data_IF_854076517190
#
_entry.id   IF_854076517190
#
_cell.length_a   1.000
_cell.length_b   1.000
_cell.length_c   1.000
_cell.angle_alpha   90.00
_cell.angle_beta   90.00
_cell.angle_gamma   90.00
#
_symmetry.space_group_name_H-M   'P 1'
#
loop_
_entity.id
_entity.type
_entity.pdbx_description
1 polymer ?
#
# COMPACT_ATOMS: atom_id res chain seq x y z
N UNK A 1 7.65 -24.22 -7.06
CA UNK A 1 7.41 -22.91 -6.85
C UNK A 1 6.51 -22.60 -7.91
N UNK A 2 6.38 -22.48 -8.88
CA UNK A 2 5.29 -22.03 -9.99
C UNK A 2 3.82 -22.51 -9.61
N UNK A 3 3.38 -23.92 -9.16
CA UNK A 3 2.52 -23.82 -8.62
C UNK A 3 2.04 -23.11 -6.97
N UNK A 4 2.98 -23.04 -6.19
CA UNK A 4 2.54 -22.47 -5.11
C UNK A 4 2.48 -20.97 -5.64
N UNK A 5 3.03 -20.30 -6.92
CA UNK A 5 2.62 -18.80 -6.78
C UNK A 5 1.98 -18.51 -7.95
N UNK A 6 0.87 -19.79 -8.45
CA UNK A 6 -0.08 -19.63 -9.40
C UNK A 6 -1.75 -19.42 -8.57
N UNK A 7 -1.46 -20.08 -7.18
CA UNK A 7 -2.37 -20.34 -5.57
C UNK A 7 -2.04 -19.01 -4.90
N UNK A 8 -1.07 -18.12 -5.37
CA UNK A 8 -1.05 -17.22 -4.15
C UNK A 8 -2.29 -15.73 -4.99
N UNK A 9 -2.63 -15.69 -6.46
CA UNK A 9 -3.51 -15.64 -7.04
C UNK A 9 -4.83 -15.99 -6.16
N UNK A 10 -4.98 -17.05 -6.01
CA UNK A 10 -6.09 -17.74 -5.01
C UNK A 10 -6.88 -17.59 -3.50
N UNK A 11 -5.65 -16.64 -2.75
CA UNK A 11 -5.85 -16.73 -1.95
C UNK A 11 -4.88 -15.78 -1.10
N UNK A 12 -3.94 -14.80 -1.46
CA UNK A 12 -3.42 -13.73 -0.92
C UNK A 12 -4.10 -12.33 -0.69
N UNK A 13 -5.32 -12.36 -1.68
CA UNK A 13 -6.00 -10.76 -1.31
C UNK A 13 -5.72 -9.69 -1.87
N UNK A 14 -5.39 -10.04 -3.12
CA UNK A 14 -5.12 -9.15 -4.43
C UNK A 14 -6.25 -8.41 -5.09
N UNK A 15 -6.54 -7.26 -5.54
CA UNK A 15 -7.99 -6.96 -6.36
C UNK A 15 -8.20 -7.68 -7.33
N UNK A 16 -7.32 -8.24 -7.99
CA UNK A 16 -8.06 -9.33 -9.21
C UNK A 16 -9.13 -10.17 -8.27
N UNK A 17 -8.67 -11.10 -7.16
CA UNK A 17 -9.31 -11.75 -6.53
C UNK A 17 -10.26 -11.32 -5.79
N UNK A 18 -10.08 -9.93 -4.98
CA UNK A 18 -11.74 -9.25 -4.99
C UNK A 18 -12.54 -8.79 -5.49
N UNK A 19 -12.07 -8.56 -6.89
CA UNK A 19 -13.03 -8.26 -8.10
C UNK A 19 -13.59 -9.12 -8.48
N UNK A 20 -13.05 -10.31 -8.69
CA UNK A 20 -13.62 -11.28 -8.90
C UNK A 20 -12.80 -11.42 -10.39
N UNK A 21 -11.94 -11.14 -10.95
CA UNK A 21 -11.39 -10.58 -12.19
C UNK A 21 -10.21 -11.26 -13.04
N UNK A 22 -9.81 -12.40 -11.34
CA UNK A 22 -8.27 -13.00 -11.20
C UNK A 22 -8.82 -14.19 -13.41
N UNK A 23 -9.48 -14.72 -13.59
CA UNK A 23 -9.74 -15.17 -14.82
C UNK A 23 -9.56 -14.49 -16.08
N UNK A 24 -9.82 -13.18 -15.81
CA UNK A 24 -9.93 -11.97 -17.39
C UNK A 24 -8.05 -11.78 -17.34
N UNK A 25 -7.49 -12.09 -16.39
CA UNK A 25 -5.68 -11.59 -16.46
C UNK A 25 -4.64 -12.62 -16.75
N UNK A 26 -4.59 -12.63 -18.24
CA UNK A 26 -3.32 -13.42 -18.63
C UNK A 26 -1.80 -13.66 -18.13
N UNK A 27 -1.40 -12.30 -17.39
CA UNK A 27 -0.31 -12.35 -16.72
C UNK A 27 -0.42 -11.43 -15.74
N UNK A 28 0.21 -11.55 -14.46
CA UNK A 28 0.03 -11.27 -13.22
C UNK A 28 1.71 -10.95 -12.85
N UNK A 29 1.87 -9.67 -12.93
CA UNK A 29 3.36 -9.48 -12.30
C UNK A 29 2.87 -8.34 -10.46
N UNK A 30 3.74 -9.66 -9.94
CA UNK A 30 4.18 -8.77 -8.26
C UNK A 30 5.32 -8.32 -7.94
N UNK A 31 5.45 -7.35 -7.21
CA UNK A 31 6.77 -7.34 -6.24
C UNK A 31 6.73 -7.78 -4.98
N UNK A 32 8.02 -8.34 -4.79
CA UNK A 32 8.10 -9.44 -3.03
C UNK A 32 8.86 -8.22 -2.03
N UNK A 33 8.89 -6.75 -2.63
CA UNK A 33 9.25 -5.55 -1.73
C UNK A 33 8.18 -5.01 -0.88
N UNK A 34 6.59 -5.89 -0.72
CA UNK A 34 5.84 -4.90 -0.21
C UNK A 34 4.80 -6.08 0.61
N UNK A 35 3.79 -7.34 0.71
CA UNK A 35 3.56 -8.03 1.43
C UNK A 35 4.43 -9.56 1.60
N UNK A 36 5.40 -9.32 0.74
CA UNK A 36 6.06 -10.75 1.12
C UNK A 36 7.75 -10.47 1.85
N UNK A 37 7.72 -8.69 1.90
CA UNK A 37 9.36 -8.52 2.57
C UNK A 37 10.44 -8.58 1.92
N UNK A 38 10.72 -8.93 1.05
CA UNK A 38 11.85 -9.34 0.55
C UNK A 38 12.32 -8.99 -1.14
N UNK A 39 13.42 -8.60 -1.48
CA UNK A 39 13.76 -7.89 -2.37
C UNK A 39 13.25 -8.79 -3.78
N UNK A 40 12.87 -8.42 -4.97
CA UNK A 40 12.72 -9.15 -6.36
C UNK A 40 11.15 -8.51 -6.60
N UNK A 41 11.00 -9.43 -7.56
CA UNK A 41 9.32 -9.71 -8.38
C UNK A 41 9.32 -10.87 -9.05
N UNK A 42 8.03 -10.92 -9.51
CA UNK A 42 8.06 -12.31 -9.81
C UNK A 42 6.53 -12.03 -11.20
N UNK A 43 6.02 -13.20 -12.22
CA UNK A 43 5.60 -12.63 -12.65
C UNK A 43 4.57 -13.95 -12.92
N UNK A 44 3.08 -14.29 -12.88
CA UNK A 44 2.18 -15.52 -12.66
C UNK A 44 1.59 -15.56 -14.07
N UNK A 45 1.71 -16.79 -15.04
CA UNK A 45 0.97 -16.91 -16.11
C UNK A 45 0.95 -18.47 -16.37
N UNK A 46 0.00 -18.70 -17.77
CA UNK A 46 0.46 -20.32 -18.04
C UNK A 46 1.55 -20.05 -17.89
N UNK A 47 2.01 -21.56 -18.23
CA UNK A 47 3.32 -22.10 -17.89
C UNK A 47 3.90 -21.29 -19.91
N UNK A 48 3.67 -21.71 -20.67
CA UNK A 48 4.33 -21.49 -22.12
C UNK A 48 4.43 -19.38 -22.04
N UNK A 49 3.53 -18.82 -21.55
CA UNK A 49 3.74 -17.23 -21.27
C UNK A 49 5.43 -17.42 -20.45
N UNK A 50 5.32 -18.43 -19.69
CA UNK A 50 6.38 -18.10 -17.97
C UNK A 50 7.73 -18.54 -18.61
N UNK A 51 7.61 -19.37 -19.58
CA UNK A 51 8.25 -20.11 -20.30
C UNK A 51 9.28 -19.02 -22.30
N UNK A 52 8.34 -18.68 -22.44
CA UNK A 52 8.61 -17.33 -23.57
C UNK A 52 9.46 -16.15 -22.96
N UNK A 53 8.90 -15.94 -21.85
CA UNK A 53 9.21 -14.40 -21.07
C UNK A 53 11.09 -15.02 -20.70
N UNK A 54 11.05 -16.51 -19.71
CA UNK A 54 11.96 -16.97 -19.07
C UNK A 54 13.51 -17.31 -20.51
N UNK A 55 13.08 -17.39 -21.89
CA UNK A 55 13.71 -17.13 -22.87
C UNK A 55 14.30 -16.03 -23.89
N UNK A 56 13.48 -15.21 -23.88
CA UNK A 56 13.02 -13.88 -24.52
C UNK A 56 13.28 -12.78 -24.00
N UNK A 57 12.99 -12.34 -22.53
CA UNK A 57 12.77 -11.52 -22.00
C UNK A 57 14.15 -10.70 -21.68
N UNK A 58 14.60 -9.64 -22.45
CA UNK A 58 15.99 -9.37 -22.12
C UNK A 58 16.16 -8.68 -20.48
N UNK A 59 15.57 -8.53 -19.75
CA UNK A 59 15.62 -8.30 -18.41
C UNK A 59 15.20 -9.23 -17.43
N UNK A 60 15.15 -10.31 -17.38
CA UNK A 60 15.26 -11.81 -17.34
C UNK A 60 16.15 -12.42 -17.78
N UNK A 61 16.63 -12.86 -19.29
CA UNK A 61 17.64 -13.68 -19.07
C UNK A 61 19.25 -12.88 -19.42
N UNK A 62 19.16 -12.12 -19.20
CA UNK A 62 20.54 -11.12 -18.74
C UNK A 62 20.67 -10.61 -17.32
N UNK A 63 19.76 -11.39 -16.56
CA UNK A 63 19.89 -11.19 -15.17
C UNK A 63 20.47 -11.92 -14.45
N UNK A 64 21.04 -12.19 -13.14
CA UNK A 64 21.36 -13.03 -12.13
C UNK A 64 20.05 -13.96 -11.75
N UNK A 65 19.67 -14.71 -10.96
CA UNK A 65 19.03 -15.10 -9.89
C UNK A 65 18.79 -14.72 -8.76
N UNK A 66 17.69 -14.66 -8.46
CA UNK A 66 17.51 -14.22 -7.20
C UNK A 66 18.41 -15.20 -6.25
N UNK A 67 19.17 -14.67 -5.04
CA UNK A 67 19.69 -15.09 -4.09
C UNK A 67 19.02 -16.29 -3.29
N UNK A 68 19.71 -17.79 -3.21
CA UNK A 68 18.68 -18.42 -2.51
C UNK A 68 18.00 -18.30 -1.12
N UNK A 69 18.59 -17.13 -0.24
CA UNK A 69 18.72 -16.66 0.93
C UNK A 69 17.02 -15.87 0.75
N UNK A 70 16.91 -15.03 -0.30
CA UNK A 70 15.73 -14.13 -0.72
C UNK A 70 14.70 -15.27 -1.22
N UNK A 71 15.21 -16.46 -2.01
CA UNK A 71 13.59 -17.30 -2.41
C UNK A 71 13.49 -18.00 -1.05
N UNK A 72 14.15 -18.10 0.07
CA UNK A 72 13.90 -19.20 1.45
C UNK A 72 12.94 -18.18 1.85
N UNK A 73 13.15 -16.84 2.22
CA UNK A 73 12.47 -15.67 3.07
C UNK A 73 11.08 -15.68 1.99
N UNK A 74 10.99 -15.12 0.79
CA UNK A 74 9.51 -15.75 -0.32
C UNK A 74 8.76 -16.58 -0.24
N UNK A 75 9.76 -17.68 -0.02
CA UNK A 75 8.72 -19.22 0.09
C UNK A 75 8.04 -19.11 0.94
N UNK A 76 8.76 -18.99 2.36
CA UNK A 76 8.37 -18.83 3.58
C UNK A 76 7.27 -17.96 3.88
N UNK A 77 7.39 -16.72 3.39
CA UNK A 77 6.09 -15.63 2.96
C UNK A 77 4.87 -16.18 2.53
N UNK A 78 5.01 -16.53 1.43
CA UNK A 78 4.20 -17.29 0.54
C UNK A 78 3.43 -18.42 1.16
N UNK A 79 3.86 -19.42 2.07
CA UNK A 79 3.15 -20.15 2.84
C UNK A 79 2.77 -19.97 3.87
N UNK A 80 3.45 -18.62 4.40
CA UNK A 80 2.38 -17.87 5.56
C UNK A 80 0.79 -17.18 5.26
N UNK A 81 1.19 -16.68 4.13
CA UNK A 81 -0.02 -16.11 3.67
C UNK A 81 -0.75 -16.74 2.92
N UNK A 82 -0.97 -17.98 2.47
CA UNK A 82 -1.77 -18.85 1.99
C UNK A 82 -2.96 -19.36 3.53
N UNK A 83 -1.71 -19.62 4.55
CA UNK A 83 -2.53 -20.00 5.83
C UNK A 83 -2.97 -19.24 6.91
N UNK A 84 -2.69 -17.60 6.39
CA UNK A 84 -3.23 -16.89 7.08
C UNK A 84 -3.87 -15.79 6.31
N UNK A 85 -4.75 -15.49 6.71
CA UNK A 85 -5.83 -13.79 6.58
C UNK A 85 -5.94 -12.93 7.73
N UNK A 86 -5.33 -13.01 8.93
CA UNK A 86 -4.99 -11.97 10.03
C UNK A 86 -4.07 -10.81 9.58
N UNK A 87 -3.46 -10.89 9.11
CA UNK A 87 -2.41 -9.74 8.53
C UNK A 87 -3.36 -8.62 7.88
N UNK A 88 -3.89 -9.33 6.78
CA UNK A 88 -4.93 -8.56 5.74
C UNK A 88 -5.93 -8.05 6.26
N UNK A 89 -6.72 -9.13 7.22
CA UNK A 89 -8.02 -8.56 7.72
C UNK A 89 -7.56 -7.18 8.84
N UNK A 90 -6.51 -7.30 9.57
CA UNK A 90 -6.27 -6.26 10.36
C UNK A 90 -5.60 -4.72 9.80
N UNK A 91 -4.84 -5.05 8.87
CA UNK A 91 -4.74 -3.90 7.41
C UNK A 91 -6.02 -3.03 7.27
N UNK A 92 -7.12 -3.93 6.54
CA UNK A 92 -7.77 -3.30 6.27
C UNK A 92 -8.89 -2.74 7.36
N UNK A 93 -8.88 -3.24 8.75
CA UNK A 93 -9.71 -2.72 9.89
C UNK A 93 -8.65 -1.62 10.36
N UNK A 94 -8.09 -1.34 10.17
CA UNK A 94 -6.74 -0.67 10.68
C UNK A 94 -6.77 0.86 9.80
N UNK A 95 -7.05 0.11 8.51
CA UNK A 95 -7.64 1.46 7.39
C UNK A 95 -8.70 2.00 7.26
N UNK A 96 -9.91 1.38 7.48
CA UNK A 96 -11.06 1.85 7.77
C UNK A 96 -11.02 2.57 9.04
N UNK A 97 -10.98 2.07 10.13
CA UNK A 97 -10.66 3.02 11.37
C UNK A 97 -10.10 4.03 11.19
N UNK A 98 -8.63 4.25 10.56
CA UNK A 98 -7.94 5.57 10.42
C UNK A 98 -8.75 6.68 9.25
N UNK A 99 -9.61 6.28 8.66
CA UNK A 99 -10.41 6.89 8.03
C UNK A 99 -11.55 7.49 8.35
N UNK A 100 -12.08 6.39 9.11
CA UNK A 100 -13.20 7.00 10.34
C UNK A 100 -13.02 8.03 11.09
N UNK A 101 -11.42 8.14 11.47
CA UNK A 101 -11.40 8.91 12.52
C UNK A 101 -11.04 10.80 12.06
N UNK A 102 -10.31 10.34 11.06
CA UNK A 102 -10.05 11.25 9.99
C UNK A 102 -11.22 12.35 9.67
N UNK A 103 -12.30 11.58 8.79
CA UNK A 103 -13.93 12.11 8.82
C UNK A 103 -14.68 12.88 10.54
N UNK A 104 -14.47 12.08 11.42
CA UNK A 104 -14.73 12.49 12.62
C UNK A 104 -14.18 13.83 12.64
N UNK A 105 -13.03 13.85 12.53
CA UNK A 105 -11.92 15.15 12.83
C UNK A 105 -12.37 16.13 12.00
N UNK A 106 -13.33 16.00 10.95
CA UNK A 106 -13.37 16.94 9.62
C UNK A 106 -12.25 16.82 8.38
N UNK A 107 -11.29 16.03 8.91
CA UNK A 107 -9.78 15.90 8.45
C UNK A 107 -10.66 15.59 6.91
N UNK A 108 -9.85 15.97 5.78
CA UNK A 108 -10.80 15.79 4.28
C UNK A 108 -9.78 14.83 3.66
N UNK A 109 -10.20 13.66 4.26
CA UNK A 109 -9.91 12.40 3.77
C UNK A 109 -10.71 12.30 2.62
N UNK A 110 -10.07 11.39 1.69
CA UNK A 110 -10.74 10.98 0.21
C UNK A 110 -11.13 9.39 0.62
N UNK A 111 -12.29 9.25 -0.72
CA UNK A 111 -12.98 7.87 -0.48
C UNK A 111 -11.92 6.72 -1.24
N UNK A 112 -12.00 5.88 -0.69
CA UNK A 112 -10.74 5.20 -0.78
C UNK A 112 -11.22 3.44 -0.44
N UNK A 113 -11.24 2.67 -1.31
CA UNK A 113 -11.96 0.97 -0.59
C UNK A 113 -10.76 0.47 -0.79
N UNK A 114 -9.44 0.76 -0.57
CA UNK A 114 -8.31 0.13 -0.64
C UNK A 114 -7.78 0.51 0.81
N UNK A 115 -6.71 -0.27 1.64
CA UNK A 115 -5.75 0.06 2.93
C UNK A 115 -5.55 1.40 2.73
N UNK A 116 -5.33 2.18 1.49
CA UNK A 116 -4.49 3.46 1.21
C UNK A 116 -5.74 4.20 1.99
N UNK A 117 -5.33 5.20 2.88
CA UNK A 117 -6.00 6.97 3.70
C UNK A 117 -5.26 7.25 3.32
N UNK A 118 -5.63 8.01 1.91
CA UNK A 118 -5.31 9.55 1.27
C UNK A 118 -6.34 10.52 1.74
N UNK A 119 -4.98 11.51 2.36
CA UNK A 119 -5.75 12.70 2.76
C UNK A 119 -5.77 14.31 2.31
N UNK A 120 -6.16 14.76 1.25
CA UNK A 120 -6.14 15.83 0.33
C UNK A 120 -5.57 16.98 1.45
N UNK A 121 -4.82 17.79 0.66
CA UNK A 121 -4.03 18.88 0.92
C UNK A 121 -4.59 20.04 -0.23
N UNK A 122 -4.08 19.60 -1.42
CA UNK A 122 -3.95 20.22 -3.39
C UNK A 122 -2.89 21.34 -2.83
N UNK A 123 -2.24 21.22 -2.58
CA UNK A 123 -0.97 22.17 -2.62
C UNK A 123 0.26 21.28 -2.38
N UNK A 124 1.37 21.47 -3.21
CA UNK A 124 2.79 20.75 -3.19
C UNK A 124 3.42 20.80 -1.63
N UNK A 125 3.22 22.33 -1.86
CA UNK A 125 4.56 23.26 -0.48
C UNK A 125 4.02 22.72 0.64
N UNK A 126 2.39 23.31 0.88
CA UNK A 126 1.62 22.18 1.66
C UNK A 126 2.36 20.98 2.43
N UNK A 127 1.72 20.35 1.18
CA UNK A 127 1.77 18.37 1.61
C UNK A 127 3.36 17.93 2.16
N UNK A 128 4.25 18.29 1.78
CA UNK A 128 5.99 18.62 2.19
C UNK A 128 5.38 19.03 3.84
N UNK A 129 5.07 20.41 3.33
CA UNK A 129 5.23 20.86 5.39
C UNK A 129 4.78 20.03 5.78
N UNK A 130 3.47 19.37 6.12
CA UNK A 130 2.78 18.73 6.85
C UNK A 130 3.62 17.72 7.08
N UNK A 131 4.35 16.87 5.97
CA UNK A 131 5.22 15.67 6.52
C UNK A 131 6.04 16.02 7.16
N UNK A 132 6.82 17.61 6.85
CA UNK A 132 8.20 17.34 7.47
C UNK A 132 7.62 17.32 8.80
N UNK A 133 6.81 18.72 9.47
CA UNK A 133 6.73 18.88 10.63
C UNK A 133 5.71 17.25 11.37
N UNK A 134 4.90 16.64 10.64
CA UNK A 134 4.91 15.16 11.29
C UNK A 134 6.07 14.36 11.88
N UNK A 135 6.93 14.53 10.68
CA UNK A 135 8.56 13.16 10.95
C UNK A 135 8.84 14.27 12.05
N UNK A 136 8.92 15.57 12.43
CA UNK A 136 9.94 16.36 13.41
C UNK A 136 9.70 16.50 14.45
N UNK A 137 8.17 16.89 14.92
CA UNK A 137 7.40 16.74 15.79
C UNK A 137 6.63 15.91 16.39
N UNK A 138 6.26 15.03 15.59
CA UNK A 138 5.39 13.84 15.81
C UNK A 138 6.29 12.63 16.14
N UNK A 139 7.11 12.53 14.83
CA UNK A 139 7.87 11.03 15.62
C UNK A 139 7.26 10.21 13.75
N UNK A 140 6.14 10.75 13.17
CA UNK A 140 5.37 10.29 12.31
C UNK A 140 6.05 10.44 10.41
N UNK A 141 6.27 9.54 9.82
CA UNK A 141 6.86 9.43 8.69
C UNK A 141 5.30 9.03 7.80
N UNK A 142 5.32 10.35 6.85
CA UNK A 142 4.41 10.47 5.89
C UNK A 142 4.89 10.63 4.28
N UNK A 143 4.61 9.97 3.23
CA UNK A 143 4.62 10.03 2.04
C UNK A 143 3.55 11.64 0.86
N UNK A 144 4.15 12.47 0.93
CA UNK A 144 3.82 13.69 0.21
C UNK A 144 3.44 12.84 -1.42
N UNK A 145 2.15 13.12 -1.64
CA UNK A 145 2.27 12.75 -3.14
C UNK A 145 1.56 13.38 -3.94
N UNK A 146 2.57 13.99 -4.86
CA UNK A 146 2.53 15.33 -5.60
C UNK A 146 2.67 15.17 -7.08
N UNK A 147 2.44 16.14 -7.84
CA UNK A 147 2.52 16.31 -9.23
C UNK A 147 3.93 15.53 -9.28
N UNK A 148 4.61 14.90 -10.64
CA UNK A 148 3.66 13.93 -11.31
C UNK A 148 2.38 13.40 -10.89
N UNK A 149 3.00 12.53 -10.12
CA UNK A 149 2.27 11.33 -9.43
C UNK A 149 0.89 11.51 -9.66
N UNK A 150 -0.01 12.82 -9.51
CA UNK A 150 -1.16 13.03 -9.36
C UNK A 150 -1.66 14.16 -9.97
N UNK A 151 -2.37 14.88 -10.42
CA UNK A 151 -2.95 16.05 -11.14
C UNK A 151 -2.14 17.12 -10.17
N UNK A 152 -2.22 18.09 -10.56
CA UNK A 152 -1.78 19.40 -9.79
C UNK A 152 -3.38 20.04 -9.25
N UNK A 153 -3.33 20.38 -7.82
CA UNK A 153 -4.43 20.79 -7.02
C UNK A 153 -5.44 19.87 -7.02
N UNK A 154 -4.54 18.27 -6.72
CA UNK A 154 -4.55 16.93 -5.81
C UNK A 154 -3.61 16.39 -5.02
N UNK A 155 -2.52 17.19 -4.98
CA UNK A 155 -1.52 16.39 -3.86
C UNK A 155 -2.27 16.04 -2.45
N UNK A 156 -1.71 15.34 -2.00
CA UNK A 156 -2.01 14.32 -0.52
C UNK A 156 -1.23 14.02 0.39
N UNK A 157 -1.73 13.50 1.24
CA UNK A 157 -0.94 12.62 2.09
C UNK A 157 -1.15 11.77 1.90
N UNK A 158 -0.65 10.15 1.76
CA UNK A 158 -0.48 8.78 1.62
C UNK A 158 -0.48 7.87 3.32
N UNK A 159 -1.38 7.66 3.66
CA UNK A 159 -1.39 6.54 5.26
C UNK A 159 -1.60 5.84 4.90
N UNK A 160 -0.86 4.37 4.83
CA UNK A 160 -1.19 2.96 5.04
C UNK A 160 -1.20 2.32 5.98
N UNK A 161 -1.35 2.13 7.50
CA UNK A 161 -1.86 1.77 8.46
C UNK A 161 -1.91 0.62 8.19
N UNK A 162 -0.98 -0.76 9.14
CA UNK A 162 -0.74 -1.74 9.02
C UNK A 162 -1.21 -2.35 10.80
N UNK A 163 -1.21 -3.60 10.58
CA UNK A 163 -1.10 -4.08 11.63
C UNK A 163 -0.85 -4.14 13.24
N UNK A 164 0.50 -3.33 12.82
CA UNK A 164 0.89 -3.17 14.06
C UNK A 164 0.50 -1.33 14.62
N UNK A 165 0.11 -0.97 13.68
CA UNK A 165 -0.52 0.80 14.55
C UNK A 165 -1.56 0.41 15.07
N UNK A 166 -1.57 0.99 16.52
CA UNK A 166 -2.19 0.74 17.29
C UNK A 166 -3.56 1.61 17.30
N UNK A 167 -4.66 1.91 17.76
CA UNK A 167 -5.43 2.39 17.96
C UNK A 167 -5.31 3.74 18.42
N UNK A 168 -4.49 3.88 19.73
CA UNK A 168 -3.77 4.86 20.07
C UNK A 168 -3.19 5.88 19.32
N UNK A 169 -2.27 5.07 18.67
CA UNK A 169 -1.06 6.23 17.63
C UNK A 169 -1.66 6.66 16.85
N UNK A 170 -3.19 5.92 15.94
CA UNK A 170 -4.11 6.47 14.72
C UNK A 170 -4.86 7.97 15.13
N UNK A 171 -4.98 7.89 16.98
CA UNK A 171 -5.56 8.89 17.48
C UNK A 171 -4.35 9.97 17.79
N UNK A 172 -3.53 9.77 18.26
CA UNK A 172 -2.46 10.60 18.49
C UNK A 172 -2.08 11.06 16.99
N UNK A 173 -1.58 10.93 15.87
CA UNK A 173 -1.84 11.04 14.65
C UNK A 173 -3.27 11.92 13.72
N UNK A 174 -4.06 11.45 14.52
CA UNK A 174 -5.39 12.40 14.01
C UNK A 174 -5.33 13.90 15.06
N UNK A 175 -5.20 14.08 16.44
CA UNK A 175 -4.95 14.80 16.77
C UNK A 175 -3.86 15.86 15.99
N UNK A 176 -2.45 15.45 15.81
CA UNK A 176 -1.77 16.07 15.36
C UNK A 176 -2.14 16.15 14.14
N UNK A 177 -2.59 15.69 13.03
CA UNK A 177 -3.21 16.54 11.51
C UNK A 177 -3.94 17.90 12.00
N UNK A 178 -5.16 17.59 13.13
CA UNK A 178 -5.93 18.48 13.63
C UNK A 178 -4.84 19.76 14.06
N UNK A 179 -4.44 19.68 14.75
CA UNK A 179 -3.53 20.68 15.60
C UNK A 179 -2.51 21.37 13.89
N UNK A 180 -2.16 20.58 13.51
CA UNK A 180 -1.13 20.72 11.92
C UNK A 180 -2.37 21.53 11.28
N UNK A 181 -3.33 21.52 10.78
CA UNK A 181 -4.41 21.73 10.04
C UNK A 181 -4.65 23.87 10.80
N UNK A 182 -4.80 23.62 11.83
CA UNK A 182 -5.03 25.13 12.03
C UNK A 182 -3.29 25.91 12.30
N UNK A 183 -2.71 25.14 12.49
CA UNK A 183 -1.61 26.15 12.48
C UNK A 183 -0.86 26.66 10.95
N UNK A 184 -1.88 25.99 10.06
CA UNK A 184 -1.45 26.45 8.79
C UNK A 184 -2.76 26.52 8.25
N UNK A 185 -3.80 27.05 8.55
CA UNK A 185 -4.94 27.72 8.93
C UNK A 185 -5.57 26.82 6.84
N UNK A 186 -5.54 26.14 7.33
CA UNK A 186 -6.32 24.66 6.29
C UNK A 186 -7.49 24.57 7.00
N UNK A 187 -8.58 24.56 5.59
CA UNK A 187 -9.95 24.51 5.86
C UNK A 187 -10.18 22.96 6.31
N UNK A 188 -10.91 22.57 7.39
CA UNK A 188 -11.34 21.67 7.80
C UNK A 188 -12.95 21.39 7.20
N UNK A 189 -13.46 19.86 6.77
CA UNK A 189 -14.50 19.70 6.17
C UNK A 189 -15.82 20.01 7.39
N UNK A 190 -16.95 20.22 6.55
CA UNK A 190 -17.70 21.18 7.81
C UNK A 190 -18.64 19.70 7.70
N UNK A 191 -18.45 18.52 8.91
CA UNK A 191 -19.78 17.76 8.96
C UNK A 191 -20.86 18.02 8.38
N UNK A 192 -21.34 16.94 7.38
CA UNK A 192 -22.34 16.71 7.01
C UNK A 192 -23.99 16.20 7.89
#
# INVERSE_FOLDING_TARGET
MEEALQDVGAGSGGISERDEAAHRIDIIEGTLGKAFGVMGGYIAADAKIVDCIRSYAPGFIFTTSLSPVLVAGVLAAVKHLKESSFEREAQQASAARLKQMFRDAGLPVMDSTTHIVPLMVGDPVRAKKISDILLAEYGVYVQPINFPTVPRGTERLRFTPGPAHTEAMMAELTAALVEIWDRLELQLRKAA
#
